data_IF_390256059946
#
_entry.id   IF_390256059946
#
_cell.length_a   1.000
_cell.length_b   1.000
_cell.length_c   1.000
_cell.angle_alpha   90.00
_cell.angle_beta   90.00
_cell.angle_gamma   90.00
#
_symmetry.space_group_name_H-M   'P 1'
#
loop_
_entity.id
_entity.type
_entity.pdbx_description
1 polymer ?
#
# COMPACT_ATOMS: atom_id res chain seq x y z
N UNK A 1 -27.52 7.83 24.25
CA UNK A 1 -27.07 8.03 22.76
C UNK A 1 -26.49 7.45 22.36
N UNK A 2 -26.46 6.82 21.10
CA UNK A 2 -25.66 6.29 19.80
C UNK A 2 -25.21 7.17 19.05
N UNK A 3 -23.99 7.47 19.09
CA UNK A 3 -23.26 7.82 18.44
C UNK A 3 -22.65 7.08 16.74
N UNK A 4 -23.96 7.27 16.14
CA UNK A 4 -23.62 6.49 14.54
C UNK A 4 -22.44 7.17 13.94
N UNK A 5 -21.89 6.63 12.80
CA UNK A 5 -20.77 6.93 12.01
C UNK A 5 -21.32 7.68 10.96
N UNK A 6 -20.59 8.86 10.34
CA UNK A 6 -20.95 9.35 9.31
C UNK A 6 -20.87 8.50 8.01
N UNK A 7 -21.46 8.68 7.02
CA UNK A 7 -21.60 7.72 5.99
C UNK A 7 -19.34 7.61 4.82
N UNK A 8 -19.27 9.14 5.15
CA UNK A 8 -17.63 8.84 5.38
C UNK A 8 -16.76 7.60 5.66
N UNK A 9 -17.04 7.80 7.11
CA UNK A 9 -16.34 7.01 7.77
C UNK A 9 -16.65 5.28 7.69
N UNK A 10 -18.16 5.56 7.66
CA UNK A 10 -18.40 3.51 7.02
C UNK A 10 -17.67 3.37 5.69
N UNK A 11 -18.04 4.58 4.68
CA UNK A 11 -17.31 4.09 3.46
C UNK A 11 -15.45 3.83 3.60
N UNK A 12 -14.44 4.33 4.85
CA UNK A 12 -13.35 4.14 4.64
C UNK A 12 -13.36 2.77 5.53
N UNK A 13 -13.90 2.38 6.29
CA UNK A 13 -14.06 1.01 7.19
C UNK A 13 -13.65 -0.04 6.05
N UNK A 14 -15.02 0.15 5.55
CA UNK A 14 -15.67 -0.74 4.29
C UNK A 14 -13.89 -0.88 3.49
N UNK A 15 -13.64 -0.25 2.96
CA UNK A 15 -12.03 0.02 1.79
C UNK A 15 -11.02 -0.80 3.19
N UNK A 16 -11.23 -0.36 4.25
CA UNK A 16 -10.01 -0.94 5.16
C UNK A 16 -9.83 -2.43 5.08
N UNK A 17 -11.55 -2.93 5.55
CA UNK A 17 -11.86 -4.42 5.33
C UNK A 17 -11.47 -4.78 4.06
N UNK A 18 -11.78 -4.51 2.78
CA UNK A 18 -11.80 -5.17 1.62
C UNK A 18 -10.42 -4.98 0.60
N UNK A 19 -9.51 -3.90 1.25
CA UNK A 19 -8.30 -3.92 0.17
C UNK A 19 -7.29 -4.67 0.20
N UNK A 20 -7.22 -5.05 -0.72
CA UNK A 20 -6.09 -6.16 -1.14
C UNK A 20 -4.49 -6.33 -1.48
N UNK A 21 -4.73 -5.35 -2.28
CA UNK A 21 -3.64 -4.35 -3.02
C UNK A 21 -3.58 -3.00 -3.07
N UNK A 22 -2.20 -2.16 -2.56
CA UNK A 22 -2.56 -0.77 -2.69
C UNK A 22 -0.96 -0.80 -3.30
N UNK A 23 -1.38 0.27 -3.58
CA UNK A 23 0.30 0.86 -5.11
C UNK A 23 0.49 2.23 -4.74
N UNK A 24 1.71 2.89 -3.96
CA UNK A 24 2.02 3.99 -4.05
C UNK A 24 3.22 4.19 -5.31
N UNK A 25 2.66 4.99 -6.20
CA UNK A 25 3.43 5.52 -7.34
C UNK A 25 3.09 7.06 -7.30
N UNK A 26 5.14 7.60 -8.35
CA UNK A 26 5.25 8.36 -7.88
C UNK A 26 5.59 9.71 -6.98
N UNK A 27 5.57 9.09 -5.85
CA UNK A 27 5.15 9.59 -4.32
C UNK A 27 6.42 10.19 -3.92
N UNK A 28 6.85 11.81 -5.22
CA UNK A 28 8.14 12.58 -4.53
C UNK A 28 8.19 13.50 -3.35
N UNK A 29 7.40 13.72 -2.77
CA UNK A 29 6.94 13.88 -1.12
C UNK A 29 6.75 13.22 -0.07
N UNK A 30 6.58 11.75 -0.56
CA UNK A 30 6.37 10.97 1.07
C UNK A 30 8.33 10.63 1.28
N UNK A 31 8.02 11.00 3.00
CA UNK A 31 8.98 10.61 3.17
C UNK A 31 9.36 9.13 4.16
N UNK A 32 8.07 8.53 4.44
CA UNK A 32 7.68 7.20 4.86
C UNK A 32 6.28 7.07 4.78
N UNK A 33 6.27 5.43 4.73
CA UNK A 33 4.66 5.01 4.38
C UNK A 33 3.51 5.16 5.58
N UNK A 34 2.89 5.30 5.58
CA UNK A 34 1.59 5.39 6.63
C UNK A 34 1.38 4.82 7.47
N UNK A 35 1.38 5.06 8.78
CA UNK A 35 1.58 4.40 9.87
C UNK A 35 0.78 3.12 10.27
N UNK A 36 -0.59 3.38 9.40
CA UNK A 36 -1.55 2.82 9.53
C UNK A 36 -1.79 1.44 8.54
N UNK A 37 -1.25 1.38 7.76
CA UNK A 37 -0.74 -0.25 7.16
C UNK A 37 -1.52 -1.12 7.95
N UNK A 38 -1.37 -1.50 9.13
CA UNK A 38 -1.33 -2.65 9.81
C UNK A 38 -2.48 -2.88 9.70
N UNK A 39 -3.42 -1.71 9.73
CA UNK A 39 -5.06 -2.11 9.67
C UNK A 39 -5.60 -2.38 8.71
N UNK A 40 -4.80 -3.11 7.71
CA UNK A 40 -5.79 -3.73 6.00
C UNK A 40 -5.54 -4.81 6.61
N UNK A 41 -6.32 -5.11 7.34
CA UNK A 41 -6.19 -7.13 7.54
C UNK A 41 -6.74 -8.08 6.20
N UNK A 42 -7.19 -7.63 5.25
CA UNK A 42 -7.26 -7.76 3.99
C UNK A 42 -6.17 -7.87 2.84
N UNK A 43 -4.91 -6.58 3.19
CA UNK A 43 -4.17 -6.31 2.29
C UNK A 43 -3.52 -7.34 2.23
N UNK A 44 -3.21 -8.32 1.02
CA UNK A 44 -2.22 -9.45 0.56
C UNK A 44 -1.02 -8.52 -0.19
N UNK A 45 -0.57 -7.25 -1.09
CA UNK A 45 0.11 -6.94 -1.86
C UNK A 45 0.21 -5.05 -1.71
N UNK A 46 1.56 -4.85 -1.47
CA UNK A 46 1.94 -3.75 -1.45
C UNK A 46 2.65 -3.36 -3.07
N UNK A 47 2.45 -2.50 -3.52
CA UNK A 47 3.43 -1.64 -4.45
C UNK A 47 3.77 -0.56 -4.10
N UNK A 48 5.43 -0.52 -4.65
CA UNK A 48 6.25 1.14 -4.26
C UNK A 48 6.89 1.57 -5.00
N UNK A 49 6.43 1.98 -6.32
CA UNK A 49 6.92 2.20 -7.44
C UNK A 49 7.45 3.86 -7.81
N UNK A 50 8.49 4.28 -8.23
CA UNK A 50 9.10 5.67 -8.49
C UNK A 50 8.85 6.64 -7.10
N UNK A 51 9.18 5.86 -6.30
CA UNK A 51 9.25 6.96 -4.65
C UNK A 51 10.71 7.49 -4.07
N UNK A 52 10.82 7.79 -4.95
CA UNK A 52 12.79 8.08 -4.32
C UNK A 52 12.80 8.76 -2.91
N UNK A 53 11.76 9.59 -2.17
CA UNK A 53 11.97 10.06 -1.09
C UNK A 53 11.28 9.01 0.52
N UNK A 54 10.81 8.16 -0.06
CA UNK A 54 10.58 6.88 1.07
C UNK A 54 11.80 6.56 0.86
N UNK A 55 11.99 6.69 2.60
CA UNK A 55 13.16 5.97 3.61
C UNK A 55 13.06 5.18 4.73
N UNK A 56 11.95 4.59 5.07
CA UNK A 56 11.63 4.03 5.77
C UNK A 56 10.44 3.47 5.88
N UNK A 57 10.34 2.21 6.38
CA UNK A 57 9.12 1.22 6.44
C UNK A 57 8.07 2.01 7.78
N UNK A 58 6.87 1.99 7.97
CA UNK A 58 5.86 2.02 8.85
C UNK A 58 6.62 1.12 10.06
N UNK A 59 6.24 2.07 11.13
CA UNK A 59 7.29 1.49 12.54
C UNK A 59 6.42 0.68 13.05
N UNK A 60 4.79 0.84 13.11
CA UNK A 60 4.00 -0.05 13.73
C UNK A 60 3.64 -1.46 12.52
N UNK A 61 4.34 -1.78 11.32
CA UNK A 61 4.86 -2.61 10.63
C UNK A 61 3.57 -2.97 9.55
N UNK A 62 3.35 -3.95 9.12
CA UNK A 62 2.71 -4.53 8.04
C UNK A 62 1.66 -5.22 8.64
N UNK A 63 0.56 -5.22 7.57
CA UNK A 63 -0.46 -6.25 8.40
C UNK A 63 -0.04 -7.78 8.19
N UNK A 64 -0.26 -8.89 8.78
CA UNK A 64 -0.27 -10.40 8.63
C UNK A 64 -0.56 -11.12 7.46
N UNK A 65 -1.78 -10.25 6.72
CA UNK A 65 -2.07 -10.76 5.22
C UNK A 65 -1.07 -10.52 4.05
N UNK A 66 0.05 -9.61 4.44
CA UNK A 66 0.85 -8.76 3.77
C UNK A 66 2.20 -10.34 3.06
N UNK A 67 1.84 -10.68 2.00
CA UNK A 67 2.82 -11.20 1.33
C UNK A 67 3.27 -11.43 -0.12
N UNK A 68 2.52 -10.11 -0.67
CA UNK A 68 3.87 -9.34 -1.80
C UNK A 68 3.78 -8.13 -1.64
N UNK A 69 5.11 -7.92 -2.31
CA UNK A 69 5.91 -6.22 -1.70
C UNK A 69 6.90 -6.39 -3.13
N UNK A 70 6.05 -5.43 -3.96
CA UNK A 70 6.30 -5.11 -5.28
C UNK A 70 7.21 -3.35 -4.78
N UNK A 71 8.58 -3.19 -5.73
CA UNK A 71 9.19 -2.31 -5.44
C UNK A 71 9.88 -1.57 -6.58
N UNK A 72 9.64 -0.28 -7.34
CA UNK A 72 11.00 -0.24 -8.62
C UNK A 72 11.25 1.24 -8.66
N UNK A 73 12.33 1.38 -8.52
CA UNK A 73 12.82 3.14 -8.71
C UNK A 73 12.63 3.90 -7.20
N UNK A 74 12.95 3.11 -5.92
CA UNK A 74 12.74 3.55 -4.70
C UNK A 74 14.31 3.89 -3.85
N UNK A 75 14.59 4.33 -3.01
CA UNK A 75 15.54 4.64 -2.22
C UNK A 75 16.81 3.33 -1.71
N UNK A 76 17.92 3.19 -2.19
CA UNK A 76 18.40 1.93 -1.60
C UNK A 76 18.31 1.79 0.15
N UNK A 77 18.02 2.82 1.06
CA UNK A 77 17.57 2.88 2.39
C UNK A 77 16.14 1.82 2.85
N UNK A 78 15.89 2.08 2.17
CA UNK A 78 14.09 1.66 2.22
C UNK A 78 14.18 0.14 1.62
N UNK A 79 15.07 0.06 0.57
CA UNK A 79 15.40 -1.54 -0.16
C UNK A 79 16.20 -2.30 0.96
N UNK A 80 16.97 -1.69 1.33
CA UNK A 80 17.75 -2.74 2.64
C UNK A 80 16.72 -3.09 3.53
N UNK A 81 16.17 -1.91 4.46
CA UNK A 81 14.83 -2.66 5.40
C UNK A 81 14.03 -3.24 4.73
N UNK A 82 13.50 -3.61 3.66
CA UNK A 82 12.78 -4.21 2.93
C UNK A 82 13.23 -5.73 3.08
N UNK A 83 14.45 -6.06 2.60
CA UNK A 83 15.26 -7.11 2.30
C UNK A 83 15.69 -7.34 4.27
N UNK A 84 15.43 -6.97 4.87
CA UNK A 84 15.66 -7.57 6.55
C UNK A 84 14.50 -7.59 7.01
N UNK A 85 12.93 -7.45 6.39
CA UNK A 85 12.10 -8.09 6.96
C UNK A 85 11.71 -9.31 6.27
N UNK A 86 12.18 -9.29 4.85
CA UNK A 86 12.25 -10.28 3.92
C UNK A 86 12.72 -11.93 4.62
N UNK A 87 13.59 -11.54 5.00
CA UNK A 87 14.60 -12.42 6.08
C UNK A 87 13.66 -12.74 6.95
N UNK A 88 12.92 -11.98 7.76
CA UNK A 88 12.21 -12.02 9.07
C UNK A 88 10.86 -12.36 8.74
N UNK A 89 10.76 -12.65 7.66
CA UNK A 89 8.85 -13.28 7.40
C UNK A 89 9.13 -13.84 6.28
N UNK A 90 9.27 -15.36 6.23
CA UNK A 90 9.34 -16.06 5.03
C UNK A 90 8.07 -16.59 4.03
N UNK A 91 7.24 -15.64 4.04
CA UNK A 91 5.51 -15.40 3.42
C UNK A 91 5.68 -14.40 2.94
N UNK A 92 6.47 -13.34 2.87
CA UNK A 92 6.46 -12.55 2.37
C UNK A 92 7.57 -12.44 1.34
N UNK A 93 7.10 -12.18 -0.25
CA UNK A 93 8.00 -12.31 -1.13
C UNK A 93 8.30 -10.85 -1.96
N UNK A 94 9.47 -10.34 -2.37
CA UNK A 94 9.84 -9.33 -2.54
C UNK A 94 10.12 -9.28 -3.94
N UNK A 95 9.36 -8.33 -5.08
CA UNK A 95 9.68 -8.95 -6.25
C UNK A 95 9.92 -7.19 -7.35
N UNK A 96 10.74 -6.81 -7.95
CA UNK A 96 11.04 -5.98 -8.84
C UNK A 96 9.67 -5.90 -9.76
N UNK A 97 9.43 -4.58 -9.54
CA UNK A 97 7.67 -4.03 -9.99
C UNK A 97 7.58 -4.76 -11.48
N UNK A 98 6.36 -5.91 -11.33
CA UNK A 98 5.34 -6.04 -12.48
C UNK A 98 3.94 -6.89 -11.99
N UNK A 99 3.14 -7.00 -11.50
CA UNK A 99 2.52 -8.55 -11.12
C UNK A 99 1.56 -8.05 -11.38
N UNK A 100 0.60 -8.08 -12.24
CA UNK A 100 -1.19 -7.75 -12.92
C UNK A 100 -1.90 -9.01 -12.10
N UNK A 101 -1.94 -9.15 -10.89
CA UNK A 101 -3.19 -9.86 -10.46
C UNK A 101 -4.56 -8.96 -10.52
N UNK A 102 -5.59 -10.21 -10.66
CA UNK A 102 -7.20 -9.88 -11.28
C UNK A 102 -7.41 -9.14 -9.91
N UNK A 103 -7.11 -8.42 -8.96
CA UNK A 103 -7.80 -7.83 -7.28
C UNK A 103 -8.35 -6.50 -7.23
N UNK A 104 -9.09 -6.28 -6.20
CA UNK A 104 -9.44 -5.24 -5.66
C UNK A 104 -8.06 -4.29 -5.62
N UNK A 105 -7.43 -3.43 -6.70
CA UNK A 105 -6.45 -2.52 -6.58
C UNK A 105 -6.62 -1.23 -6.23
N UNK A 106 -6.10 -0.31 -5.16
CA UNK A 106 -6.04 1.01 -4.78
C UNK A 106 -4.62 1.48 -5.12
N UNK A 107 -4.74 2.43 -6.23
CA UNK A 107 -3.37 3.28 -6.48
C UNK A 107 -3.63 4.60 -5.84
N UNK A 108 -2.72 4.57 -4.97
CA UNK A 108 -2.18 6.13 -4.19
C UNK A 108 -1.37 6.84 -5.28
N UNK A 109 -2.07 7.97 -6.26
CA UNK A 109 -1.23 9.05 -6.82
C UNK A 109 -0.78 9.69 -5.70
N UNK A 110 0.50 9.95 -5.69
CA UNK A 110 0.91 11.20 -5.11
C UNK A 110 1.57 12.50 -6.04
N UNK A 111 0.51 13.45 -6.10
CA UNK A 111 0.28 14.47 -6.99
C UNK A 111 1.26 15.23 -5.84
N UNK A 112 1.94 16.85 -6.97
CA UNK A 112 2.07 18.08 -6.33
C UNK A 112 1.58 18.37 -4.81
N UNK A 113 1.13 18.74 -3.92
CA UNK A 113 0.17 19.19 -3.18
C UNK A 113 -1.33 18.47 -2.40
N UNK A 114 -1.38 17.17 -3.64
CA UNK A 114 -2.72 16.67 -3.44
C UNK A 114 -2.52 14.98 -3.29
N UNK A 115 -2.50 14.58 -2.35
CA UNK A 115 -2.73 12.55 -2.54
C UNK A 115 -4.48 12.46 -3.07
N UNK A 116 -3.93 11.45 -4.45
CA UNK A 116 -5.14 10.91 -4.70
C UNK A 116 -5.62 9.58 -4.63
N UNK A 117 -6.39 9.00 -4.57
CA UNK A 117 -6.71 7.59 -3.84
C UNK A 117 -7.53 7.10 -5.22
N UNK A 118 -7.25 6.17 -6.75
CA UNK A 118 -7.83 5.97 -7.43
C UNK A 118 -8.03 4.23 -7.33
N UNK A 119 -9.17 4.34 -7.50
CA UNK A 119 -9.71 2.51 -7.41
C UNK A 119 -9.47 1.97 -8.51
N UNK A 120 -9.02 0.73 -9.06
CA UNK A 120 -9.24 0.09 -9.90
C UNK A 120 -10.17 -0.87 -9.99
N UNK A 121 -11.46 -1.28 -10.60
CA UNK A 121 -12.30 -2.72 -10.46
C UNK A 121 -11.76 -3.44 -11.05
N UNK A 122 -12.14 -4.74 -11.40
CA UNK A 122 -12.16 -5.56 -12.71
C UNK A 122 -12.80 -4.83 -13.91
N UNK A 123 -11.89 -4.36 -15.22
CA UNK A 123 -12.23 -3.26 -15.71
C UNK A 123 -13.26 -4.29 -17.33
N UNK A 124 -14.45 -4.47 -16.78
CA UNK A 124 -15.83 -4.14 -17.23
C UNK A 124 -15.83 -2.76 -18.71
N UNK A 125 -15.05 -3.08 -19.95
CA UNK A 125 -14.96 -2.70 -21.17
C UNK A 125 -16.10 -2.15 -21.90
N UNK A 126 -16.47 -1.27 -21.75
CA UNK A 126 -17.90 -1.28 -22.96
C UNK A 126 -17.26 -0.28 -23.86
#
# INVERSE_FOLDING_TARGET
MTESFTGKQEQALQLLASLQYLEFYGCSGLKSLPGGLHRFSSLYGLGISRCPQIRLLPKEGFPASLQDLSMEGCSINLMHQVKKLEASNPHLKVHDASVTYIVRKVRARCLRGRGTLTQYGPQGTI
#
